data_IF_347885926903
#
_entry.id   IF_347885926903
#
_cell.length_a   1.000
_cell.length_b   1.000
_cell.length_c   1.000
_cell.angle_alpha   90.00
_cell.angle_beta   90.00
_cell.angle_gamma   90.00
#
_symmetry.space_group_name_H-M   'P 1'
#
loop_
_entity.id
_entity.type
_entity.pdbx_description
1 polymer ?
2 non-polymer ?
3 non-polymer ?
4 non-polymer ?
5 water ?
#
# COMPACT_ATOMS: atom_id res chain seq x y z
CA UNK A 5 3.17 -1.52 15.35
C UNK A 5 2.40 -1.32 14.00
N UNK A 6 2.84 -2.04 12.97
CA UNK A 6 2.35 -1.84 11.59
C UNK A 6 0.87 -2.15 11.39
N UNK A 7 0.19 -1.29 10.65
CA UNK A 7 -1.22 -1.43 10.29
C UNK A 7 -1.44 -2.62 9.39
N UNK A 8 -0.54 -2.80 8.42
CA UNK A 8 -0.68 -3.89 7.48
C UNK A 8 0.52 -4.78 7.51
N UNK A 9 0.33 -6.00 7.04
CA UNK A 9 1.41 -6.94 6.85
C UNK A 9 1.54 -7.42 5.41
N UNK A 10 2.69 -8.03 5.12
CA UNK A 10 2.93 -8.58 3.79
C UNK A 10 1.79 -9.50 3.40
N UNK A 11 1.33 -9.32 2.17
CA UNK A 11 0.23 -10.11 1.65
C UNK A 11 -1.17 -9.64 1.88
N UNK A 12 -1.34 -8.65 2.75
CA UNK A 12 -2.68 -8.10 2.95
C UNK A 12 -3.16 -7.49 1.62
N UNK A 13 -4.43 -7.69 1.31
CA UNK A 13 -5.09 -7.06 0.16
C UNK A 13 -5.61 -5.72 0.59
N UNK A 14 -5.19 -4.68 -0.13
CA UNK A 14 -5.53 -3.32 0.21
C UNK A 14 -5.95 -2.57 -1.03
N UNK A 15 -6.61 -1.44 -0.80
CA UNK A 15 -6.95 -0.54 -1.88
C UNK A 15 -6.77 0.90 -1.44
N UNK A 16 -6.55 1.78 -2.41
CA UNK A 16 -6.61 3.21 -2.12
C UNK A 16 -8.03 3.62 -1.78
N UNK A 17 -8.15 4.41 -0.73
CA UNK A 17 -9.46 4.84 -0.24
C UNK A 17 -10.11 5.83 -1.17
N UNK A 18 -9.37 6.69 -1.86
CA UNK A 18 -10.00 7.75 -2.60
C UNK A 18 -9.09 8.20 -3.71
N UNK A 19 -9.62 9.03 -4.62
CA UNK A 19 -8.78 9.52 -5.70
C UNK A 19 -8.40 8.45 -6.67
N UNK A 20 -7.16 8.51 -7.14
CA UNK A 20 -6.68 7.51 -8.09
C UNK A 20 -6.78 6.14 -7.48
N UNK A 21 -7.24 5.15 -8.24
CA UNK A 21 -7.43 3.82 -7.72
C UNK A 21 -6.15 3.01 -7.71
N UNK A 22 -6.07 2.08 -6.75
CA UNK A 22 -5.02 1.10 -6.74
C UNK A 22 -5.49 -0.01 -5.84
N UNK A 23 -5.22 -1.25 -6.20
CA UNK A 23 -5.67 -2.40 -5.40
C UNK A 23 -4.75 -3.58 -5.64
N UNK A 24 -4.38 -4.26 -4.57
CA UNK A 24 -3.54 -5.43 -4.65
C UNK A 24 -2.92 -5.73 -3.31
N UNK A 25 -1.75 -6.35 -3.36
CA UNK A 25 -1.11 -6.91 -2.19
C UNK A 25 -0.02 -6.05 -1.63
N UNK A 26 0.05 -5.97 -0.30
CA UNK A 26 1.20 -5.37 0.32
C UNK A 26 2.45 -6.22 0.00
N UNK A 27 3.48 -5.58 -0.56
CA UNK A 27 4.74 -6.19 -0.92
C UNK A 27 5.94 -5.50 -0.34
N UNK A 28 5.74 -4.48 0.47
CA UNK A 28 6.85 -3.82 1.11
C UNK A 28 6.42 -2.61 1.93
N UNK A 29 7.41 -1.86 2.40
CA UNK A 29 7.22 -0.84 3.41
C UNK A 29 8.24 0.26 3.18
N UNK A 30 7.97 1.48 3.64
CA UNK A 30 8.96 2.52 3.67
C UNK A 30 8.60 3.54 4.73
N UNK A 31 9.58 4.37 5.05
CA UNK A 31 9.46 5.29 6.15
C UNK A 31 10.27 6.53 5.89
N UNK A 32 9.61 7.68 5.87
CA UNK A 32 10.26 8.97 5.75
C UNK A 32 9.62 9.91 6.79
N UNK A 33 10.21 11.09 6.95
CA UNK A 33 9.57 12.06 7.83
C UNK A 33 8.18 12.46 7.35
N UNK A 34 8.03 12.59 6.04
CA UNK A 34 6.74 12.97 5.48
C UNK A 34 5.73 11.84 5.64
N UNK A 35 6.22 10.62 5.47
CA UNK A 35 5.41 9.39 5.47
C UNK A 35 6.05 8.38 6.43
N UNK A 36 5.77 8.49 7.73
CA UNK A 36 6.50 7.64 8.64
C UNK A 36 6.01 6.20 8.62
N UNK A 37 4.86 5.95 8.00
CA UNK A 37 4.40 4.58 7.78
C UNK A 37 3.85 4.50 6.38
N UNK A 38 4.62 3.91 5.45
CA UNK A 38 4.19 3.77 4.07
C UNK A 38 4.32 2.33 3.64
N UNK A 39 3.59 2.00 2.57
CA UNK A 39 3.52 0.68 2.02
C UNK A 39 3.70 0.66 0.52
N UNK A 40 4.32 -0.40 0.08
CA UNK A 40 4.38 -0.77 -1.35
C UNK A 40 3.29 -1.79 -1.64
N UNK A 41 2.53 -1.54 -2.71
CA UNK A 41 1.41 -2.35 -3.09
C UNK A 41 1.56 -2.80 -4.53
N UNK A 42 1.56 -4.10 -4.78
CA UNK A 42 1.61 -4.63 -6.15
C UNK A 42 0.17 -4.76 -6.67
N UNK A 43 -0.09 -4.14 -7.82
CA UNK A 43 -1.43 -4.24 -8.40
C UNK A 43 -1.78 -5.68 -8.67
N UNK A 44 -3.01 -6.03 -8.33
CA UNK A 44 -3.60 -7.34 -8.65
C UNK A 44 -4.09 -7.42 -10.10
N UNK A 45 -4.20 -6.26 -10.74
CA UNK A 45 -4.61 -6.20 -12.15
C UNK A 45 -3.42 -6.16 -13.10
N UNK A 46 -2.31 -5.58 -12.66
CA UNK A 46 -1.13 -5.37 -13.47
C UNK A 46 0.08 -5.98 -12.75
N UNK A 47 0.28 -7.29 -12.89
CA UNK A 47 1.39 -7.97 -12.19
C UNK A 47 2.71 -7.27 -12.43
N UNK A 48 3.48 -7.11 -11.34
CA UNK A 48 4.79 -6.49 -11.42
C UNK A 48 4.80 -5.00 -11.17
N UNK A 49 3.66 -4.34 -11.33
CA UNK A 49 3.66 -2.92 -11.12
C UNK A 49 3.35 -2.67 -9.66
N UNK A 50 4.14 -1.81 -9.05
CA UNK A 50 4.12 -1.50 -7.64
C UNK A 50 4.04 0.01 -7.49
N UNK A 51 3.17 0.44 -6.57
CA UNK A 51 3.09 1.84 -6.20
C UNK A 51 3.13 1.95 -4.69
N UNK A 52 3.66 3.06 -4.20
CA UNK A 52 3.87 3.29 -2.78
C UNK A 52 2.93 4.40 -2.28
N UNK A 53 2.43 4.19 -1.09
CA UNK A 53 1.47 5.12 -0.49
C UNK A 53 1.60 5.18 1.02
N UNK A 54 1.25 6.35 1.60
CA UNK A 54 1.12 6.41 3.05
C UNK A 54 0.01 5.51 3.55
N UNK A 55 0.14 5.04 4.79
CA UNK A 55 -0.90 4.22 5.39
C UNK A 55 -2.30 4.87 5.33
N UNK A 56 -2.40 6.16 5.57
CA UNK A 56 -3.69 6.81 5.60
C UNK A 56 -4.42 6.75 4.27
N UNK A 57 -3.69 6.51 3.18
CA UNK A 57 -4.32 6.42 1.88
C UNK A 57 -4.95 5.07 1.57
N UNK A 58 -4.68 4.06 2.39
CA UNK A 58 -5.01 2.67 2.10
C UNK A 58 -5.98 2.10 3.11
N UNK A 59 -6.73 1.12 2.66
CA UNK A 59 -7.60 0.34 3.52
C UNK A 59 -7.54 -1.12 3.13
N UNK A 60 -7.57 -2.00 4.11
CA UNK A 60 -7.57 -3.41 3.90
C UNK A 60 -8.96 -3.91 3.47
N UNK A 61 -8.97 -4.85 2.55
CA UNK A 61 -10.20 -5.47 2.05
C UNK A 61 -10.04 -7.00 2.09
N UNK A 62 -11.13 -7.76 1.99
CA UNK A 62 -10.91 -9.23 1.92
C UNK A 62 -10.53 -9.64 0.51
X LIG B 1 3.79 10.36 -7.33
X LIG B 1 3.22 11.27 -8.17
X LIG B 1 2.22 12.09 -7.73
X LIG B 1 3.56 11.37 -9.46
X LIG B 1 4.52 10.63 -10.01
X LIG B 1 4.80 10.76 -11.21
X LIG B 1 5.19 9.63 -9.17
X LIG B 1 6.15 8.82 -9.68
X LIG B 1 6.76 7.94 -8.85
X LIG B 1 6.43 7.78 -7.40
X LIG B 1 5.37 8.65 -6.94
X LIG B 1 4.79 9.56 -7.75
X LIG B 1 7.82 7.01 -9.29
X LIG C 1 -3.02 13.51 -7.54
X LIG C 1 -2.38 13.04 -8.83
X LIG C 1 -4.40 14.09 -7.54
X LIG C 1 -2.11 14.48 -6.68
X LIG C 1 -0.74 14.14 -6.67
X LIG C 1 -0.04 14.86 -5.54
X LIG C 1 0.01 16.25 -5.88
X LIG C 1 -0.73 14.81 -4.19
X LIG C 1 -0.40 13.60 -3.46
X LIG C 1 -0.19 16.07 -3.55
X LIG C 1 1.19 15.99 -3.20
X LIG C 1 -0.14 17.06 -4.69
X LIG C 1 -1.36 17.90 -4.77
X LIG C 1 -2.52 17.56 -5.34
X LIG C 1 -3.39 18.58 -5.22
X LIG C 1 -2.77 19.59 -4.57
X LIG C 1 -3.18 20.84 -4.21
X LIG C 1 -4.43 21.24 -4.49
X LIG C 1 -2.29 21.62 -3.55
X LIG C 1 -1.05 21.20 -3.28
X LIG C 1 -0.62 19.98 -3.65
X LIG C 1 -1.49 19.16 -4.28
X LIG C 1 -3.08 12.28 -6.54
X LIG C 1 -3.73 10.84 -6.88
X LIG C 1 -5.25 10.84 -7.11
X LIG C 1 -3.19 10.23 -5.65
X LIG C 1 -2.85 10.20 -8.04
X LIG C 1 -1.49 9.81 -7.89
X LIG C 1 -0.93 9.68 -9.30
X LIG C 1 0.50 9.48 -9.28
X LIG C 1 -1.55 8.51 -10.04
X LIG C 1 -1.86 8.92 -11.37
X LIG C 1 -0.50 7.44 -9.89
X LIG C 1 -0.45 6.43 -10.89
X LIG C 1 0.75 8.29 -10.02
X LIG C 1 1.93 7.52 -9.65
X LIG C 1 2.10 7.10 -8.40
X LIG C 1 3.20 6.31 -8.11
X LIG C 1 3.43 5.79 -6.72
X LIG C 1 4.39 5.07 -6.53
X LIG C 1 2.62 6.06 -5.69
X LIG C 1 4.10 5.99 -9.15
X LIG C 1 3.88 6.47 -10.45
X LIG C 1 2.74 7.21 -10.67
X LIG C 1 1.91 15.39 -1.86
X LIG C 1 1.20 16.16 -0.78
X LIG C 1 1.54 13.92 -1.75
X LIG C 1 3.36 15.70 -1.96
X LIG D 1 -1.09 -10.69 9.73
X LIG D 1 0.09 -9.86 10.21
X LIG D 1 0.99 -9.66 9.10
X LIG D 1 0.84 -10.60 11.31
X LIG D 1 -0.40 -8.50 10.69
X LIG D 1 0.69 -7.78 11.49
X LIG D 1 0.15 -6.73 12.31
X LIG D 1 1.78 -7.24 10.58
X LIG E 1 4.45 15.61 7.99
X LIG E 1 3.33 14.59 7.96
X LIG E 1 3.07 14.14 6.62
X LIG E 1 2.08 15.27 8.50
X LIG E 1 3.73 13.34 8.76
X LIG E 1 2.46 12.59 9.23
X LIG E 1 2.78 11.66 10.27
X LIG E 1 1.59 11.90 8.15
X LIG F 1 4.92 -4.70 5.52
X LIG F 1 5.45 -4.77 6.96
X LIG F 1 4.44 -5.28 7.84
X LIG F 1 5.76 -3.37 7.46
X LIG F 1 6.72 -5.63 7.05
X LIG F 1 7.29 -5.78 8.48
X LIG F 1 6.71 -4.81 9.38
X LIG F 1 8.82 -5.68 8.56
#
# INVERSE_FOLDING_TARGET
>A
VFPSNATFGMGDRVRKKSGAAWQGQIVGWYCTNLTPEGYAVESEAHPGSVQIYPVAALERIN
>B hetero
1 DHF N1 C2 NA2 N3 C4 O4 C4A N5 C6 C7 N8 C8A C9
>C hetero
1 NAP PA O1A O2A O5B C5B C4B O4B C3B O3B C2B O2B C1B N9A C8A N7A C5A C6A N6A N1A C2A N3A C4A O3 PN O1N O2N O5D C5D C4D O4D C3D O3D C2D O2D C1D N1N C2N C3N C7N O7N N7N C4N C5N C6N P2B O1X O2X O3X
>D hetero
1 MRD C1 C2 O2 CM C3 C4 O4 C5
>E hetero
1 MRD C1 C2 O2 CM C3 C4 O4 C5
>F hetero
1 MRD C1 C2 O2 CM C3 C4 O4 C5
#
